data_IF_999797274282
#
_entry.id   IF_999797274282
#
_cell.length_a   1.000
_cell.length_b   1.000
_cell.length_c   1.000
_cell.angle_alpha   90.00
_cell.angle_beta   90.00
_cell.angle_gamma   90.00
#
_symmetry.space_group_name_H-M   'P 1'
#
loop_
_entity.id
_entity.type
_entity.pdbx_description
1 polymer ?
#
# COMPACT_ATOMS: atom_id res chain seq x y z
N UNK A 1 -21.17 21.47 7.58
CA UNK A 1 -21.52 19.74 7.97
C UNK A 1 -19.98 19.11 8.54
N UNK A 2 -19.33 18.51 8.99
CA UNK A 2 -18.58 18.45 10.41
C UNK A 2 -17.07 18.35 9.63
N UNK A 3 -16.71 19.13 9.99
CA UNK A 3 -14.97 19.41 9.85
C UNK A 3 -14.05 18.10 10.81
N UNK A 4 -14.40 17.69 11.70
CA UNK A 4 -14.12 16.95 12.59
C UNK A 4 -14.39 14.93 12.13
N UNK A 5 -15.83 14.88 10.87
CA UNK A 5 -15.42 13.73 10.12
C UNK A 5 -14.50 13.99 8.96
N UNK A 6 -14.25 14.92 8.62
CA UNK A 6 -13.17 15.46 6.80
C UNK A 6 -12.11 14.77 8.42
N UNK A 7 -11.48 15.33 9.50
CA UNK A 7 -10.35 15.35 10.11
C UNK A 7 -9.74 13.30 10.46
N UNK A 8 -11.40 13.12 10.78
CA UNK A 8 -11.09 11.41 11.08
C UNK A 8 -10.92 10.75 10.08
N UNK A 9 -11.51 10.83 8.92
CA UNK A 9 -11.63 10.13 7.71
C UNK A 9 -10.54 10.81 6.95
N UNK A 10 -9.96 11.99 6.97
CA UNK A 10 -8.36 12.10 6.24
C UNK A 10 -7.03 11.61 7.24
N UNK A 11 -7.41 11.88 8.45
CA UNK A 11 -6.21 10.36 9.66
C UNK A 11 -6.77 8.78 9.11
N UNK A 12 -7.75 8.58 8.95
CA UNK A 12 -7.67 7.26 8.49
C UNK A 12 -7.39 6.78 7.33
N UNK A 13 -7.19 8.03 6.33
CA UNK A 13 -7.21 7.96 5.21
C UNK A 13 -5.15 7.70 5.09
N UNK A 14 -4.71 9.01 5.50
CA UNK A 14 -3.80 9.26 5.65
C UNK A 14 -2.80 8.13 6.34
N UNK A 15 -3.26 7.45 7.46
CA UNK A 15 -2.98 6.21 8.09
C UNK A 15 -2.67 5.14 7.24
N UNK A 16 -3.65 4.92 5.83
CA UNK A 16 -3.70 4.04 4.82
C UNK A 16 -2.31 4.55 3.66
N UNK A 17 -1.41 5.00 4.48
CA UNK A 17 0.12 5.33 3.28
C UNK A 17 0.67 4.23 3.32
N UNK A 18 0.44 3.03 2.33
CA UNK A 18 1.73 1.74 2.54
C UNK A 18 3.25 1.70 3.03
N UNK A 19 3.75 3.17 2.35
CA UNK A 19 5.01 4.07 2.78
C UNK A 19 5.11 3.88 4.58
N UNK A 20 4.02 3.94 5.11
CA UNK A 20 4.00 3.60 6.83
C UNK A 20 4.16 2.43 7.50
N UNK A 21 3.59 1.40 6.53
CA UNK A 21 3.62 0.07 7.25
C UNK A 21 4.62 -0.51 7.36
N UNK A 22 4.06 -0.89 9.19
CA UNK A 22 5.46 -1.74 9.68
C UNK A 22 5.86 -2.92 9.13
N UNK A 23 6.58 -4.04 9.27
CA UNK A 23 6.84 -5.39 8.93
C UNK A 23 5.50 -5.69 9.47
N UNK A 24 5.20 -5.73 10.57
CA UNK A 24 3.73 -6.51 11.40
C UNK A 24 2.36 -5.72 10.22
N UNK A 25 2.12 -4.85 9.51
CA UNK A 25 1.28 -4.13 9.00
C UNK A 25 1.46 -5.07 7.68
N UNK A 26 2.79 -5.38 7.39
CA UNK A 26 3.10 -6.22 5.87
C UNK A 26 2.91 -7.56 5.95
N UNK A 27 2.53 -8.31 7.49
CA UNK A 27 2.58 -9.34 7.67
C UNK A 27 1.12 -9.44 7.78
N UNK A 28 0.12 -8.28 8.16
CA UNK A 28 -1.48 -8.02 8.26
C UNK A 28 -2.14 -8.18 6.69
N UNK A 29 -1.18 -8.17 5.73
CA UNK A 29 -1.32 -8.09 4.26
C UNK A 29 -1.32 -8.81 3.44
N UNK A 30 -0.48 -9.60 4.09
CA UNK A 30 0.08 -11.30 3.46
C UNK A 30 -1.27 -12.12 4.09
N UNK A 31 -1.51 -11.78 5.46
CA UNK A 31 -2.78 -12.85 6.25
C UNK A 31 -3.93 -12.79 5.34
N UNK A 32 -4.31 -11.56 5.16
CA UNK A 32 -5.76 -10.48 4.28
C UNK A 32 -5.70 -11.36 2.68
N UNK A 33 -4.47 -12.09 2.56
CA UNK A 33 -4.26 -12.61 1.23
C UNK A 33 -3.98 -14.25 1.28
N UNK A 34 -4.05 -14.53 2.42
CA UNK A 34 -4.51 -16.21 2.31
C UNK A 34 -2.45 -16.41 2.50
N UNK A 35 -1.80 -15.44 2.24
CA UNK A 35 -0.28 -15.72 2.82
C UNK A 35 0.20 -16.08 3.96
N UNK A 36 -0.51 -15.71 4.85
CA UNK A 36 0.10 -16.58 6.26
C UNK A 36 1.66 -16.83 6.57
N UNK A 37 1.51 -17.79 5.68
CA UNK A 37 2.91 -18.82 5.87
C UNK A 37 3.96 -18.27 5.81
N UNK A 38 3.91 -16.86 4.85
CA UNK A 38 5.44 -15.83 4.62
C UNK A 38 5.56 -14.89 5.87
N UNK A 39 4.34 -14.54 6.10
CA UNK A 39 4.61 -13.50 7.66
C UNK A 39 5.73 -13.68 8.52
N UNK A 40 5.94 -14.81 9.24
CA UNK A 40 7.40 -14.66 10.10
C UNK A 40 8.52 -14.42 9.26
N UNK A 41 8.98 -14.29 8.06
CA UNK A 41 9.52 -14.53 7.09
C UNK A 41 10.07 -13.22 6.40
N UNK A 42 8.49 -12.67 6.35
CA UNK A 42 8.46 -10.81 5.96
C UNK A 42 9.10 -10.01 7.58
N UNK A 43 8.66 -10.33 8.00
CA UNK A 43 8.95 -10.08 9.51
C UNK A 43 10.46 -9.98 9.98
N UNK A 44 11.03 -11.21 10.14
CA UNK A 44 12.52 -11.06 10.74
C UNK A 44 13.02 -10.43 9.45
N UNK A 45 12.77 -10.26 8.45
CA UNK A 45 13.48 -9.65 7.05
C UNK A 45 13.54 -8.25 7.05
N UNK A 46 12.63 -7.64 8.03
CA UNK A 46 12.22 -6.54 8.80
C UNK A 46 11.51 -5.48 7.32
N UNK A 47 10.54 -6.03 6.11
CA UNK A 47 10.34 -6.42 4.97
C UNK A 47 9.20 -4.75 5.47
N UNK A 48 9.42 -3.44 5.72
CA UNK A 48 8.05 -2.33 5.39
C UNK A 48 7.59 -2.02 4.39
N UNK A 49 6.30 -1.20 4.29
CA UNK A 49 5.63 -0.81 2.96
C UNK A 49 6.47 -0.48 1.99
N UNK A 50 7.72 0.27 2.48
CA UNK A 50 8.75 0.67 1.53
C UNK A 50 8.92 -0.13 0.57
N UNK A 51 9.82 -1.22 1.01
CA UNK A 51 10.02 -2.35 0.19
C UNK A 51 9.77 -3.13 -0.31
N UNK A 52 8.55 -3.41 0.52
CA UNK A 52 7.04 -4.16 -0.23
C UNK A 52 6.88 -3.84 -1.91
N UNK A 53 7.07 -2.23 -1.89
CA UNK A 53 6.44 -1.53 -3.06
C UNK A 53 7.09 -2.12 -4.35
N UNK A 54 8.71 -2.13 -3.87
CA UNK A 54 9.75 -2.84 -4.77
C UNK A 54 10.27 -3.66 -4.83
N UNK A 55 9.60 -4.87 -4.13
CA UNK A 55 10.01 -6.17 -4.18
C UNK A 55 9.59 -6.80 -5.58
N UNK A 56 10.87 -7.28 -6.45
CA UNK A 56 10.86 -8.23 -7.38
C UNK A 56 10.79 -9.19 -6.90
N UNK A 57 11.10 -10.65 -8.60
CA UNK A 57 10.61 -11.95 -8.20
C UNK A 57 12.02 -12.37 -7.56
N UNK A 58 13.04 -11.78 -7.77
CA UNK A 58 14.16 -12.69 -7.14
C UNK A 58 14.13 -12.14 -5.55
N UNK A 59 14.06 -10.96 -5.27
CA UNK A 59 13.73 -10.99 -3.58
C UNK A 59 12.39 -11.42 -3.19
N UNK A 60 11.53 -11.94 -4.05
CA UNK A 60 10.53 -12.71 -3.15
C UNK A 60 10.95 -13.90 -2.81
N UNK A 61 11.58 -14.74 -4.36
CA UNK A 61 12.44 -16.12 -4.23
C UNK A 61 13.30 -16.21 -2.54
N UNK A 62 14.44 -14.66 -2.24
CA UNK A 62 14.74 -14.92 -1.47
C UNK A 62 14.22 -14.83 -0.20
N UNK A 63 13.05 -14.30 0.02
CA UNK A 63 12.38 -14.22 0.83
C UNK A 63 11.31 -15.89 1.32
N UNK A 64 11.48 -16.60 0.55
CA UNK A 64 11.60 -17.99 1.14
C UNK A 64 9.97 -18.14 -0.17
N UNK A 65 9.33 -17.30 -0.56
CA UNK A 65 8.04 -17.59 -1.70
C UNK A 65 8.69 -18.48 -2.70
N UNK A 66 8.49 -19.53 -2.79
CA UNK A 66 8.98 -20.82 -4.00
C UNK A 66 7.97 -21.08 -4.80
N UNK A 67 6.44 -20.84 -4.09
CA UNK A 67 4.96 -21.29 -5.01
C UNK A 67 5.14 -20.25 -6.09
N UNK A 68 5.05 -20.57 -7.28
CA UNK A 68 4.82 -19.84 -8.27
C UNK A 68 3.31 -18.75 -8.09
N UNK A 69 2.26 -20.01 -7.76
CA UNK A 69 0.35 -19.36 -7.42
C UNK A 69 0.59 -18.16 -6.19
N UNK A 70 1.54 -17.98 -5.55
CA UNK A 70 1.69 -17.28 -4.14
C UNK A 70 2.93 -16.41 -4.78
N UNK A 71 3.43 -16.13 -5.57
CA UNK A 71 4.65 -15.49 -6.12
C UNK A 71 3.65 -14.49 -7.24
N UNK A 72 2.98 -15.02 -7.98
CA UNK A 72 2.14 -14.20 -8.91
C UNK A 72 1.16 -13.46 -8.04
N UNK A 73 0.04 -13.75 -6.85
CA UNK A 73 -0.50 -13.47 -5.80
C UNK A 73 0.23 -12.06 -5.31
N UNK A 74 0.94 -12.42 -4.51
CA UNK A 74 2.45 -10.96 -4.11
C UNK A 74 2.70 -10.26 -5.24
N UNK A 75 2.97 -10.75 -6.34
CA UNK A 75 3.22 -9.75 -7.37
C UNK A 75 2.08 -8.72 -7.66
N UNK A 76 0.92 -9.33 -7.90
CA UNK A 76 -0.38 -8.48 -8.38
C UNK A 76 -0.73 -7.43 -7.06
N UNK A 77 -1.10 -7.93 -5.71
CA UNK A 77 -1.06 -7.45 -4.86
C UNK A 77 -0.10 -5.93 -4.82
N UNK A 78 0.96 -6.32 -4.82
CA UNK A 78 2.19 -5.43 -4.70
C UNK A 78 1.69 -4.00 -5.91
N UNK A 79 1.27 -4.77 -7.10
CA UNK A 79 0.89 -3.78 -8.50
C UNK A 79 -0.70 -3.12 -7.80
N UNK A 80 -1.56 -3.54 -7.00
CA UNK A 80 -2.97 -3.03 -6.37
C UNK A 80 -2.70 -2.32 -5.45
N UNK A 81 -1.38 -2.07 -4.66
CA UNK A 81 -1.09 -1.28 -3.83
C UNK A 81 -0.41 0.17 -4.84
N UNK A 82 0.09 -0.04 -5.47
CA UNK A 82 1.03 1.14 -6.33
C UNK A 82 -0.26 1.52 -7.07
N UNK A 83 -1.00 1.27 -7.17
CA UNK A 83 -2.27 1.38 -8.07
C UNK A 83 -3.05 3.15 -7.17
N UNK A 84 -3.47 2.26 -5.69
CA UNK A 84 -4.18 3.03 -4.96
C UNK A 84 -3.43 4.49 -4.74
N UNK A 85 -2.36 3.83 -4.40
CA UNK A 85 -1.24 5.60 -4.31
C UNK A 85 -1.04 6.17 -5.67
N UNK A 86 -1.02 5.81 -6.73
CA UNK A 86 -1.25 6.76 -8.20
C UNK A 86 -2.32 6.71 -7.96
N UNK A 87 -3.69 6.98 -7.62
CA UNK A 87 -4.93 7.20 -7.75
C UNK A 87 -5.18 8.26 -6.66
N UNK A 88 -4.52 8.05 -5.45
CA UNK A 88 -4.48 9.04 -4.86
C UNK A 88 -4.08 10.56 -5.02
N UNK A 89 -2.67 10.63 -5.25
CA UNK A 89 -2.29 11.30 -6.26
C UNK A 89 -2.71 12.21 -6.97
N UNK A 90 -3.43 11.48 -8.40
CA UNK A 90 -3.99 12.29 -9.23
C UNK A 90 -5.33 12.82 -8.61
N UNK A 91 -5.72 12.19 -7.52
CA UNK A 91 -7.00 13.20 -6.94
C UNK A 91 -6.57 14.20 -6.41
N UNK A 92 -5.17 14.41 -5.46
CA UNK A 92 -4.98 16.02 -4.81
C UNK A 92 -4.65 16.51 -6.00
N UNK A 93 -3.84 16.48 -7.14
CA UNK A 93 -3.72 17.09 -8.32
C UNK A 93 -4.97 17.66 -8.93
N UNK A 94 -5.95 17.22 -9.10
CA UNK A 94 -6.98 17.54 -9.82
C UNK A 94 -8.17 19.01 -9.03
N UNK A 95 -8.06 18.89 -7.30
CA UNK A 95 -8.64 19.43 -6.57
C UNK A 95 -8.56 20.69 -6.80
N UNK A 96 -7.41 21.66 -7.24
CA UNK A 96 -6.67 22.87 -7.28
C UNK A 96 -7.10 23.40 -8.41
N UNK A 97 -7.25 22.92 -9.77
CA UNK A 97 -7.94 23.52 -10.71
C UNK A 97 -8.95 24.21 -10.96
N UNK A 98 -9.49 24.38 -10.22
CA UNK A 98 -10.91 24.70 -10.18
C UNK A 98 -11.28 26.45 -9.71
N UNK A 99 -10.99 26.69 -9.02
CA UNK A 99 -11.03 28.23 -8.56
C UNK A 99 -10.50 29.71 -8.88
N UNK A 100 -10.23 29.61 -9.99
CA UNK A 100 -9.56 31.01 -10.87
C UNK A 100 -10.12 31.12 -12.08
N UNK A 101 -11.43 31.38 -12.15
CA UNK A 101 -12.37 31.20 -14.01
C UNK A 101 -13.38 31.59 -13.61
N UNK A 102 -14.06 32.22 -12.95
CA UNK A 102 -15.10 33.45 -12.83
C UNK A 102 -15.24 34.50 -12.23
N UNK A 103 -14.26 35.50 -12.40
CA UNK A 103 -14.50 36.94 -12.25
C UNK A 103 -14.16 37.98 -13.22
N UNK A 104 -14.91 37.67 -14.14
CA UNK A 104 -14.82 38.92 -14.80
C UNK A 104 -16.57 39.14 -15.90
#
# INVERSE_FOLDING_TARGET
MNKLISTIYWSYFLAYNVYNWTPEDVGQWLESRSLSEYKDSFIRNEIRGTELLTLDKGDLQDLGVTKVGHLKRIQQGIKELNNRMTAYDKSLVKGHKGETADRD
#
